data_IF_509372197278
#
_entry.id   IF_509372197278
#
_cell.length_a   1.000
_cell.length_b   1.000
_cell.length_c   1.000
_cell.angle_alpha   90.00
_cell.angle_beta   90.00
_cell.angle_gamma   90.00
#
_symmetry.space_group_name_H-M   'P 1'
#
loop_
_entity.id
_entity.type
_entity.pdbx_description
1 polymer ?
#
# COMPACT_ATOMS: atom_id res chain seq x y z
N UNK A 1 43.09 67.27 -32.66
CA UNK A 1 42.94 67.07 -31.75
C UNK A 1 42.17 66.01 -31.72
N UNK A 2 42.98 64.53 -31.19
CA UNK A 2 42.88 63.55 -31.60
C UNK A 2 41.91 63.28 -30.02
N UNK A 3 41.06 62.76 -30.02
CA UNK A 3 40.55 61.89 -28.85
C UNK A 3 40.83 60.58 -29.13
N UNK A 4 41.39 59.77 -28.67
CA UNK A 4 40.72 57.72 -28.43
C UNK A 4 40.35 57.54 -27.51
N UNK A 5 39.13 57.15 -28.07
CA UNK A 5 38.21 56.24 -26.65
C UNK A 5 38.94 54.55 -26.94
N UNK A 6 39.48 54.52 -25.25
CA UNK A 6 39.83 53.25 -25.06
C UNK A 6 38.81 52.22 -24.60
N UNK A 7 38.11 51.15 -25.77
CA UNK A 7 37.13 50.20 -25.15
C UNK A 7 37.57 49.45 -24.04
N UNK A 8 37.08 49.28 -22.75
CA UNK A 8 37.97 48.18 -21.80
C UNK A 8 36.53 46.83 -22.03
N UNK A 9 37.26 45.94 -22.61
CA UNK A 9 36.79 44.42 -22.64
C UNK A 9 36.04 44.17 -21.30
N UNK A 10 34.90 43.68 -20.92
CA UNK A 10 34.56 42.79 -19.74
C UNK A 10 34.25 41.86 -20.17
N UNK A 11 35.19 40.60 -19.43
CA UNK A 11 35.32 39.32 -19.73
C UNK A 11 34.35 39.07 -18.49
N UNK A 12 32.77 38.29 -18.93
CA UNK A 12 32.06 37.47 -18.53
C UNK A 12 32.91 36.36 -18.07
N UNK A 13 33.30 35.70 -17.01
CA UNK A 13 33.42 33.98 -16.98
C UNK A 13 31.99 33.54 -16.64
N UNK A 14 31.75 32.45 -17.43
CA UNK A 14 30.68 31.57 -17.56
C UNK A 14 30.92 30.66 -15.97
N UNK A 15 30.26 31.10 -15.47
CA UNK A 15 30.50 29.92 -14.00
C UNK A 15 29.50 28.50 -14.94
N UNK A 16 30.46 27.51 -15.38
CA UNK A 16 29.94 25.90 -14.83
C UNK A 16 28.82 25.79 -13.50
N UNK A 17 27.75 25.29 -13.54
CA UNK A 17 27.22 25.34 -12.57
C UNK A 17 27.09 23.75 -12.37
N UNK A 18 28.05 22.25 -12.25
CA UNK A 18 28.43 21.71 -11.97
C UNK A 18 27.17 21.01 -11.01
N UNK A 19 25.72 20.76 -11.41
CA UNK A 19 25.02 19.72 -10.83
C UNK A 19 25.53 18.30 -10.17
N UNK A 20 25.84 18.34 -8.77
CA UNK A 20 26.14 16.76 -8.52
C UNK A 20 24.95 16.20 -8.34
N UNK A 21 24.58 15.43 -9.53
CA UNK A 21 23.41 14.40 -9.43
C UNK A 21 23.64 13.43 -8.54
N UNK A 22 23.22 13.21 -6.83
CA UNK A 22 23.18 12.32 -5.87
C UNK A 22 22.79 11.55 -6.10
N UNK A 23 23.83 10.11 -6.74
CA UNK A 23 23.22 9.15 -7.18
C UNK A 23 22.34 8.44 -5.83
N UNK A 24 21.05 8.24 -6.22
CA UNK A 24 20.19 7.48 -5.08
C UNK A 24 20.89 5.87 -5.15
N UNK A 25 21.49 5.36 -4.48
CA UNK A 25 22.04 4.11 -4.05
C UNK A 25 20.90 3.21 -4.48
N UNK A 26 21.20 2.29 -5.47
CA UNK A 26 20.01 1.32 -5.83
C UNK A 26 20.60 0.03 -4.69
N UNK A 27 19.67 0.09 -3.97
CA UNK A 27 19.41 -1.31 -2.90
C UNK A 27 19.64 -2.48 -4.16
N UNK A 28 20.89 -3.52 -3.93
CA UNK A 28 21.10 -4.83 -4.29
C UNK A 28 19.96 -5.46 -4.23
N UNK A 29 19.48 -6.20 -5.22
CA UNK A 29 18.05 -6.81 -5.36
C UNK A 29 18.45 -8.21 -4.59
N UNK A 30 18.04 -8.52 -3.33
CA UNK A 30 18.51 -9.70 -2.61
C UNK A 30 17.36 -10.61 -2.95
N UNK A 31 17.50 -12.01 -2.63
CA UNK A 31 16.60 -12.83 -2.86
C UNK A 31 15.09 -12.85 -1.84
N UNK A 32 14.17 -12.48 -2.53
CA UNK A 32 12.82 -12.51 -2.33
C UNK A 32 12.29 -14.15 -1.50
N UNK A 33 11.52 -14.04 -0.88
CA UNK A 33 10.77 -15.05 -0.56
C UNK A 33 10.25 -15.85 -1.91
N UNK A 34 10.59 -17.45 -1.43
CA UNK A 34 10.12 -18.41 -2.35
C UNK A 34 8.76 -17.67 -2.58
N UNK A 35 8.40 -18.09 -3.72
CA UNK A 35 6.92 -18.17 -4.17
C UNK A 35 6.46 -16.75 -3.71
N UNK A 36 7.08 -15.51 -3.43
CA UNK A 36 6.50 -14.65 -3.41
C UNK A 36 7.47 -13.25 -4.42
N UNK A 37 7.61 -14.01 -5.82
CA UNK A 37 7.48 -13.47 -6.99
C UNK A 37 6.56 -12.96 -8.09
N UNK A 38 6.28 -12.72 -9.03
CA UNK A 38 5.10 -12.74 -10.22
C UNK A 38 4.98 -14.49 -10.50
N UNK A 39 3.65 -14.44 -10.44
CA UNK A 39 2.52 -15.40 -10.87
C UNK A 39 2.85 -15.73 -12.29
N UNK A 40 2.92 -16.76 -13.27
CA UNK A 40 2.94 -16.80 -14.28
C UNK A 40 1.83 -16.32 -14.89
N UNK A 41 1.64 -15.66 -16.05
CA UNK A 41 0.29 -15.26 -16.93
C UNK A 41 0.48 -15.56 -17.91
N UNK A 42 1.23 -16.32 -19.00
CA UNK A 42 1.57 -16.89 -20.04
C UNK A 42 0.31 -17.27 -21.00
N UNK A 43 -1.00 -17.88 -19.72
CA UNK A 43 -1.64 -18.64 -20.42
C UNK A 43 -2.89 -17.90 -19.16
N UNK A 44 -3.57 -16.75 -19.71
CA UNK A 44 -4.79 -16.79 -18.77
C UNK A 44 -5.94 -16.94 -18.97
N UNK A 45 -6.70 -16.87 -17.81
CA UNK A 45 -7.96 -17.78 -18.09
C UNK A 45 -9.11 -16.78 -18.58
N UNK A 46 -8.85 -15.46 -18.61
CA UNK A 46 -9.28 -14.17 -18.60
C UNK A 46 -8.72 -13.32 -19.23
N UNK A 47 -9.00 -12.85 -20.70
CA UNK A 47 -8.65 -11.60 -21.10
C UNK A 47 -9.46 -10.50 -21.37
N UNK A 48 -9.30 -9.17 -20.86
CA UNK A 48 -9.47 -8.24 -20.82
C UNK A 48 -9.65 -7.15 -21.84
N UNK A 49 -9.86 -7.03 -22.98
CA UNK A 49 -9.87 -6.01 -23.73
C UNK A 49 -9.55 -6.80 -25.42
N UNK A 50 -9.28 -6.15 -26.20
CA UNK A 50 -9.44 -6.20 -27.96
C UNK A 50 -8.14 -5.95 -28.08
N UNK A 51 -7.33 -5.12 -27.50
CA UNK A 51 -6.11 -4.63 -27.93
C UNK A 51 -6.15 -3.20 -27.91
N UNK A 52 -7.16 -2.71 -28.06
CA UNK A 52 -7.39 -1.24 -27.58
C UNK A 52 -8.13 -0.73 -26.42
N UNK A 53 -7.35 0.39 -25.91
CA UNK A 53 -7.76 1.11 -24.80
C UNK A 53 -9.42 1.00 -24.54
N UNK A 54 -10.25 1.32 -25.41
CA UNK A 54 -11.49 1.88 -25.32
C UNK A 54 -12.26 0.45 -25.00
N UNK A 55 -11.79 -0.82 -25.10
CA UNK A 55 -12.12 -2.28 -25.28
C UNK A 55 -12.08 -2.61 -23.57
N UNK A 56 -11.25 -2.18 -22.41
CA UNK A 56 -10.91 -2.42 -20.88
C UNK A 56 -11.48 -1.15 -20.55
N UNK A 57 -12.92 -2.07 -20.09
CA UNK A 57 -14.11 -1.61 -19.15
C UNK A 57 -13.95 -1.57 -17.50
N UNK A 58 -14.75 -0.77 -17.31
CA UNK A 58 -14.81 -1.51 -15.14
C UNK A 58 -15.74 -2.63 -15.22
N UNK A 59 -17.34 -2.57 -16.25
CA UNK A 59 -17.56 -3.90 -16.48
C UNK A 59 -17.14 -5.17 -16.65
N UNK A 60 -16.35 -4.86 -17.54
CA UNK A 60 -15.49 -6.34 -17.86
C UNK A 60 -13.99 -6.82 -16.99
N UNK A 61 -13.75 -5.68 -16.17
CA UNK A 61 -12.69 -6.21 -14.74
C UNK A 61 -13.81 -6.95 -13.67
N UNK A 62 -14.68 -6.36 -13.14
CA UNK A 62 -15.71 -6.88 -12.33
C UNK A 62 -16.23 -7.88 -12.62
N UNK A 63 -16.47 -8.60 -13.84
CA UNK A 63 -17.09 -9.85 -14.73
C UNK A 63 -15.80 -10.59 -14.60
N UNK A 64 -14.97 -10.10 -15.00
CA UNK A 64 -13.12 -11.13 -14.97
C UNK A 64 -12.98 -11.81 -13.26
N UNK A 65 -12.96 -10.30 -12.82
CA UNK A 65 -12.68 -10.69 -10.76
C UNK A 65 -13.59 -11.92 -10.19
N UNK A 66 -14.85 -11.43 -10.99
CA UNK A 66 -15.77 -12.05 -9.94
C UNK A 66 -15.80 -13.98 -10.77
N UNK A 67 -15.31 -13.96 -11.81
CA UNK A 67 -14.89 -15.45 -12.31
C UNK A 67 -13.35 -15.95 -11.65
N UNK A 68 -12.43 -14.97 -11.33
CA UNK A 68 -11.50 -15.71 -10.48
C UNK A 68 -10.53 -16.16 -11.76
N UNK A 69 -9.52 -17.07 -11.27
CA UNK A 69 -8.45 -17.66 -12.49
C UNK A 69 -7.73 -16.45 -12.86
N UNK A 70 -6.78 -16.07 -13.59
CA UNK A 70 -5.45 -15.91 -14.30
C UNK A 70 -6.12 -14.63 -15.08
N UNK A 71 -6.38 -13.47 -14.33
CA UNK A 71 -6.84 -12.58 -15.29
C UNK A 71 -5.67 -11.55 -15.99
N UNK A 72 -5.39 -11.24 -17.32
CA UNK A 72 -4.70 -10.33 -18.22
C UNK A 72 -5.48 -9.55 -18.92
N UNK A 73 -4.74 -8.08 -18.89
CA UNK A 73 -5.10 -7.11 -19.80
C UNK A 73 -4.59 -6.94 -21.26
N UNK A 74 -5.23 -6.51 -22.43
CA UNK A 74 -4.85 -6.39 -23.32
C UNK A 74 -5.63 -5.02 -23.76
N UNK A 75 -4.94 -4.08 -23.65
CA UNK A 75 -5.52 -2.76 -23.71
C UNK A 75 -4.90 -1.76 -25.03
N UNK A 76 -3.93 -2.62 -25.59
CA UNK A 76 -3.27 -1.79 -26.79
C UNK A 76 -1.78 -1.28 -25.79
N UNK A 77 -1.08 -0.77 -26.53
CA UNK A 77 0.76 -0.87 -25.97
C UNK A 77 0.92 0.53 -25.03
N UNK A 78 0.23 1.54 -24.98
CA UNK A 78 -0.34 2.26 -23.83
C UNK A 78 -0.46 2.15 -22.31
N UNK A 79 0.06 3.07 -21.64
CA UNK A 79 -1.00 2.98 -20.63
C UNK A 79 -2.60 3.35 -20.61
N UNK A 80 -3.19 2.94 -19.61
CA UNK A 80 -4.29 2.87 -19.90
C UNK A 80 -5.04 3.00 -18.60
N UNK A 81 -6.21 4.20 -17.82
CA UNK A 81 -6.76 4.08 -16.97
C UNK A 81 -8.48 3.39 -17.50
N UNK A 82 -8.29 2.65 -16.31
CA UNK A 82 -9.68 2.29 -16.56
C UNK A 82 -10.63 3.01 -15.07
N UNK A 83 -11.14 3.86 -15.64
CA UNK A 83 -12.16 4.60 -14.18
C UNK A 83 -13.80 3.28 -13.94
N UNK A 84 -13.43 2.91 -12.66
CA UNK A 84 -13.88 1.74 -11.91
C UNK A 84 -15.27 2.17 -11.96
N UNK A 85 -16.87 1.94 -12.54
CA UNK A 85 -17.94 2.35 -12.29
C UNK A 85 -18.54 1.37 -11.16
N UNK A 86 -17.67 0.29 -10.73
CA UNK A 86 -18.29 -0.56 -9.41
C UNK A 86 -17.30 -0.71 -8.93
N UNK A 87 -17.32 -2.01 -7.24
CA UNK A 87 -16.04 -2.16 -7.04
C UNK A 87 -16.19 -3.68 -7.33
N UNK A 88 -15.31 -3.93 -8.11
CA UNK A 88 -14.61 -5.47 -8.52
C UNK A 88 -15.08 -6.23 -7.10
N UNK A 89 -15.63 -7.87 -6.77
CA UNK A 89 -15.60 -8.34 -6.02
C UNK A 89 -15.00 -10.18 -6.22
N UNK A 90 -13.80 -10.50 -5.43
CA UNK A 90 -13.73 -11.71 -5.44
C UNK A 90 -14.44 -12.43 -4.95
N UNK A 91 -15.34 -13.65 -5.30
CA UNK A 91 -15.71 -14.46 -4.94
C UNK A 91 -15.62 -15.35 -3.65
N UNK A 92 -16.00 -16.48 -2.61
CA UNK A 92 -15.11 -16.74 -2.03
C UNK A 92 -15.14 -18.28 -2.09
N UNK A 93 -15.91 -18.66 -3.52
CA UNK A 93 -15.69 -19.98 -4.03
C UNK A 93 -14.56 -20.21 -5.09
N UNK A 94 -13.53 -19.04 -5.53
CA UNK A 94 -13.15 -18.84 -6.44
C UNK A 94 -11.70 -19.37 -5.73
N UNK A 95 -10.86 -20.28 -6.31
CA UNK A 95 -9.51 -20.86 -5.27
C UNK A 95 -8.59 -19.68 -5.83
N UNK A 96 -8.33 -19.14 -6.65
CA UNK A 96 -7.64 -18.18 -6.98
C UNK A 96 -7.86 -17.16 -8.12
N UNK A 97 -7.07 -15.69 -8.00
CA UNK A 97 -7.39 -14.89 -8.49
C UNK A 97 -6.18 -13.82 -9.02
N UNK A 98 -5.28 -14.09 -9.92
CA UNK A 98 -4.55 -13.51 -10.34
C UNK A 98 -5.06 -12.43 -10.97
N UNK A 99 -4.70 -11.03 -10.79
CA UNK A 99 -4.65 -9.81 -11.60
C UNK A 99 -3.29 -9.14 -12.14
N UNK A 100 -3.42 -9.18 -13.16
CA UNK A 100 -2.25 -8.51 -13.89
C UNK A 100 -2.17 -7.79 -15.05
N UNK A 101 -1.91 -6.26 -14.29
CA UNK A 101 -2.03 -5.13 -15.44
C UNK A 101 -0.58 -5.20 -16.19
N UNK A 102 0.07 -6.15 -16.34
CA UNK A 102 1.42 -5.85 -17.07
C UNK A 102 2.12 -4.44 -17.25
N UNK A 103 1.95 -3.67 -16.17
CA UNK A 103 2.32 -2.77 -15.93
C UNK A 103 1.83 -1.40 -16.45
N UNK A 104 1.05 -1.56 -16.91
CA UNK A 104 0.07 -0.78 -18.37
C UNK A 104 -1.02 -0.39 -17.40
N UNK A 105 -1.88 -1.09 -16.73
CA UNK A 105 -3.17 -0.53 -16.19
C UNK A 105 -3.51 -0.08 -15.26
N UNK A 106 -3.67 0.72 -14.95
CA UNK A 106 -4.57 1.94 -13.82
C UNK A 106 -5.91 1.60 -13.24
N UNK A 107 -6.44 0.74 -12.20
CA UNK A 107 -7.84 0.85 -11.84
C UNK A 107 -7.95 2.11 -11.27
N UNK A 108 -8.88 3.05 -11.48
CA UNK A 108 -8.85 4.52 -10.90
C UNK A 108 -10.45 4.19 -10.23
N UNK A 109 -10.62 4.36 -8.97
CA UNK A 109 -11.99 4.61 -8.31
C UNK A 109 -12.80 5.82 -8.35
N UNK A 110 -11.75 6.63 -9.17
CA UNK A 110 -12.50 7.65 -9.10
C UNK A 110 -13.22 8.84 -7.71
N UNK A 111 -12.57 8.59 -6.75
CA UNK A 111 -12.46 8.93 -5.25
C UNK A 111 -14.02 8.89 -4.81
N UNK A 112 -14.59 7.63 -5.61
CA UNK A 112 -16.08 7.49 -4.78
C UNK A 112 -16.45 6.46 -4.33
N UNK A 113 -15.35 5.05 -4.82
CA UNK A 113 -15.53 3.83 -4.85
C UNK A 113 -14.12 2.71 -4.30
N UNK A 114 -14.30 1.68 -3.22
CA UNK A 114 -12.91 1.17 -3.41
C UNK A 114 -13.26 0.13 -4.31
N UNK A 115 -12.24 -0.40 -4.96
CA UNK A 115 -11.99 -0.60 -6.56
C UNK A 115 -11.93 -2.39 -5.70
N UNK A 116 -11.39 -3.18 -5.25
CA UNK A 116 -11.23 -4.20 -4.95
C UNK A 116 -11.72 -4.55 -3.53
N UNK A 117 -12.76 -5.82 -3.83
CA UNK A 117 -13.33 -6.60 -2.25
C UNK A 117 -12.83 -7.96 -2.47
N UNK A 118 -11.98 -8.84 -1.37
CA UNK A 118 -12.12 -9.89 -1.14
C UNK A 118 -12.76 -9.81 0.16
N UNK A 119 -13.91 -10.53 0.69
CA UNK A 119 -14.34 -10.98 2.11
C UNK A 119 -15.07 -12.23 2.37
N UNK A 120 -14.02 -13.31 2.82
CA UNK A 120 -14.24 -14.61 3.39
C UNK A 120 -15.54 -14.91 3.81
N UNK A 121 -15.70 -13.91 5.34
CA UNK A 121 -16.92 -13.47 5.97
C UNK A 121 -18.31 -12.66 5.48
N UNK A 122 -17.79 -12.35 4.40
CA UNK A 122 -19.63 -11.69 3.80
C UNK A 122 -20.39 -12.78 3.09
N UNK A 123 -21.22 -13.23 3.31
CA UNK A 123 -22.48 -14.10 2.77
C UNK A 123 -22.64 -13.85 1.20
N UNK A 124 -22.82 -12.54 1.24
CA UNK A 124 -22.90 -11.88 -0.17
C UNK A 124 -21.49 -12.09 -1.17
N UNK A 125 -20.59 -12.55 -0.50
CA UNK A 125 -19.65 -13.43 -1.49
C UNK A 125 -19.89 -15.06 -2.33
N UNK A 126 -20.89 -15.13 -2.57
CA UNK A 126 -21.40 -16.65 -3.09
C UNK A 126 -21.63 -17.35 -1.37
N UNK A 127 -20.98 -17.79 -0.85
CA UNK A 127 -20.68 -18.45 0.56
C UNK A 127 -19.89 -18.12 1.60
N UNK A 128 -19.86 -18.17 3.06
CA UNK A 128 -18.90 -18.22 4.11
C UNK A 128 -18.97 -19.54 5.32
N UNK A 129 -18.08 -19.44 5.77
CA UNK A 129 -18.35 -20.77 6.87
C UNK A 129 -18.29 -20.42 7.88
N UNK A 130 -18.43 -21.16 9.17
CA UNK A 130 -17.76 -20.77 10.62
C UNK A 130 -16.78 -20.28 11.02
N UNK A 131 -15.69 -20.72 9.91
CA UNK A 131 -14.69 -20.29 9.96
C UNK A 131 -13.88 -19.46 9.06
N UNK A 132 -14.56 -18.93 8.44
CA UNK A 132 -14.48 -17.78 7.38
C UNK A 132 -13.21 -17.02 7.37
N UNK A 133 -12.45 -16.81 8.36
CA UNK A 133 -11.43 -15.41 8.44
C UNK A 133 -9.60 -16.95 8.94
N UNK A 134 -10.26 -17.71 8.73
CA UNK A 134 -9.09 -19.24 8.52
C UNK A 134 -9.39 -19.88 7.06
N UNK A 135 -9.93 -19.21 6.04
CA UNK A 135 -10.28 -20.14 4.80
C UNK A 135 -8.99 -19.76 3.56
N UNK A 136 -8.69 -20.84 3.25
CA UNK A 136 -7.37 -21.54 2.73
C UNK A 136 -7.69 -20.29 1.23
N UNK A 137 -8.94 -20.06 1.08
CA UNK A 137 -8.78 -19.78 -0.37
C UNK A 137 -10.39 -18.28 -0.60
N UNK A 138 -10.21 -17.24 -0.97
CA UNK A 138 -9.58 -16.91 -2.34
C UNK A 138 -7.87 -16.59 -2.17
N UNK A 139 -7.11 -16.95 -2.98
CA UNK A 139 -5.76 -16.72 -3.00
C UNK A 139 -5.92 -15.39 -4.17
N UNK A 140 -5.67 -14.08 -4.09
CA UNK A 140 -5.86 -12.98 -4.65
C UNK A 140 -4.05 -12.22 -4.60
N UNK A 141 -3.92 -12.53 -5.98
CA UNK A 141 -2.62 -11.79 -6.22
C UNK A 141 -3.05 -10.67 -7.06
N UNK A 142 -2.23 -9.86 -6.83
CA UNK A 142 -2.59 -8.12 -7.61
C UNK A 142 -0.77 -7.80 -7.97
N UNK A 143 -0.62 -8.28 -9.63
CA UNK A 143 0.86 -7.61 -10.04
C UNK A 143 0.91 -6.84 -11.02
N UNK A 144 1.95 -6.23 -10.97
CA UNK A 144 2.17 -4.95 -11.85
C UNK A 144 0.92 -4.26 -12.68
N UNK A 145 0.24 -3.88 -11.79
CA UNK A 145 -0.93 -3.05 -11.48
C UNK A 145 -0.50 -1.58 -10.77
N UNK A 146 -1.75 -0.33 -11.10
CA UNK A 146 -1.84 0.66 -10.92
C UNK A 146 -3.29 0.80 -9.71
N UNK A 147 -3.40 0.82 -8.34
CA UNK A 147 -4.83 1.08 -7.87
C UNK A 147 -4.02 3.09 -7.69
N UNK A 148 -5.66 3.78 -7.92
CA UNK A 148 -5.53 5.02 -7.33
C UNK A 148 -7.14 5.79 -7.22
N UNK A 149 -6.92 6.45 -6.99
CA UNK A 149 -8.48 7.60 -6.16
C UNK A 149 -9.15 6.55 -5.91
N UNK A 150 -9.15 4.83 -5.11
CA UNK A 150 -9.82 4.29 -4.11
C UNK A 150 -10.53 4.89 -3.12
N UNK A 151 -11.71 4.86 -2.80
CA UNK A 151 -12.33 5.34 -1.80
C UNK A 151 -13.01 4.68 -1.21
N UNK A 152 -12.98 4.13 0.78
CA UNK A 152 -13.96 3.76 1.23
C UNK A 152 -14.73 5.29 2.21
N UNK A 153 -15.77 5.05 2.58
CA UNK A 153 -16.76 6.08 3.20
C UNK A 153 -17.46 4.43 4.87
N UNK A 154 -17.48 6.00 6.01
CA UNK A 154 -18.24 4.98 7.13
C UNK A 154 -16.51 4.73 7.73
N UNK A 155 -17.00 4.67 9.34
CA UNK A 155 -16.24 4.69 10.53
C UNK A 155 -15.84 3.23 11.36
N UNK A 156 -16.50 2.44 10.91
CA UNK A 156 -16.30 0.99 11.10
C UNK A 156 -15.11 0.58 10.69
N UNK A 157 -14.65 -0.62 11.58
CA UNK A 157 -13.54 -1.51 11.10
C UNK A 157 -13.15 -1.94 9.94
N UNK A 158 -14.15 -2.53 9.25
CA UNK A 158 -14.40 -2.79 7.77
C UNK A 158 -14.15 -1.68 7.15
N UNK A 159 -14.10 -0.29 6.97
CA UNK A 159 -14.43 0.84 6.02
C UNK A 159 -12.58 0.97 5.76
N UNK A 160 -12.00 0.28 6.05
CA UNK A 160 -10.53 1.08 5.72
C UNK A 160 -10.54 0.39 4.00
N UNK A 161 -9.29 0.32 3.73
CA UNK A 161 -8.85 -0.01 2.18
C UNK A 161 -9.18 0.16 1.37
N UNK A 162 -9.22 1.59 0.80
CA UNK A 162 -10.07 2.74 -0.18
C UNK A 162 -9.49 2.17 -1.55
N UNK A 163 -8.46 1.63 -1.63
CA UNK A 163 -8.10 0.69 -2.88
C UNK A 163 -8.17 -0.80 -2.48
N UNK A 164 -7.94 -1.55 -1.51
CA UNK A 164 -8.15 -2.91 -1.63
C UNK A 164 -8.74 -3.09 -0.11
N UNK A 165 -9.88 -3.91 0.32
CA UNK A 165 -9.71 -4.89 1.53
C UNK A 165 -9.96 -6.44 1.12
N UNK A 166 -9.51 -6.53 2.02
CA UNK A 166 -9.74 -8.23 2.02
C UNK A 166 -9.33 -8.74 3.99
N UNK A 167 -10.18 -9.51 3.86
CA UNK A 167 -10.55 -10.32 4.58
C UNK A 167 -10.38 -12.37 4.71
N UNK A 168 -9.79 -12.98 5.41
CA UNK A 168 -9.50 -14.39 5.16
C UNK A 168 -8.68 -14.56 3.99
N UNK A 169 -8.82 -15.78 3.38
CA UNK A 169 -7.53 -16.42 2.10
C UNK A 169 -6.40 -15.83 2.31
N UNK A 170 -5.68 -15.62 1.38
CA UNK A 170 -4.09 -14.97 1.29
C UNK A 170 -4.23 -14.09 0.35
N UNK A 171 -3.34 -12.65 0.35
CA UNK A 171 -2.86 -11.63 -0.13
C UNK A 171 -1.70 -11.70 -0.68
N UNK A 172 -1.00 -11.86 -2.14
CA UNK A 172 -0.11 -11.35 -2.23
C UNK A 172 0.07 -9.72 -3.48
N UNK A 173 0.88 -8.83 -3.45
CA UNK A 173 1.62 -7.90 -3.76
C UNK A 173 2.31 -7.58 -4.57
N UNK A 174 2.33 -7.55 -6.12
CA UNK A 174 3.98 -8.00 -6.80
C UNK A 174 3.65 -6.67 -7.58
N UNK A 175 5.12 -5.63 -7.75
CA UNK A 175 4.91 -4.49 -8.76
C UNK A 175 3.71 -3.63 -8.95
N UNK A 176 3.16 -3.42 -7.69
CA UNK A 176 2.18 -2.68 -7.62
C UNK A 176 2.23 -1.35 -7.36
N UNK A 177 1.26 -0.27 -7.51
CA UNK A 177 1.13 0.93 -7.44
C UNK A 177 0.10 1.21 -6.70
N UNK A 178 0.04 2.07 -5.61
CA UNK A 178 -1.03 2.77 -4.92
C UNK A 178 -0.81 4.26 -4.72
N UNK A 179 -1.64 5.14 -5.34
CA UNK A 179 -1.87 6.18 -5.07
C UNK A 179 -3.09 7.15 -4.93
N UNK A 180 -3.01 7.92 -3.91
CA UNK A 180 -4.13 9.24 -3.40
C UNK A 180 -5.40 8.25 -3.45
N UNK A 181 -5.50 6.49 -2.71
CA UNK A 181 -6.64 6.30 -1.99
C UNK A 181 -6.78 6.48 -0.72
N UNK A 182 -8.12 7.03 -1.01
CA UNK A 182 -8.57 7.17 0.87
C UNK A 182 -9.89 6.67 1.47
N UNK A 183 -9.87 6.50 3.04
CA UNK A 183 -10.65 6.07 3.80
C UNK A 183 -11.47 7.06 4.31
N UNK A 184 -11.84 6.70 5.65
CA UNK A 184 -12.58 7.72 6.72
C UNK A 184 -11.65 8.39 7.54
N UNK A 185 -11.39 9.57 7.60
CA UNK A 185 -10.70 10.47 8.24
C UNK A 185 -10.81 10.15 9.67
N UNK A 186 -11.78 9.07 10.52
CA UNK A 186 -11.81 9.07 11.64
C UNK A 186 -11.71 7.43 11.77
N UNK A 187 -12.01 6.94 13.57
CA UNK A 187 -11.82 5.51 13.25
C UNK A 187 -11.02 5.11 14.19
N UNK A 188 -10.74 4.41 15.29
CA UNK A 188 -9.89 3.94 16.05
C UNK A 188 -9.05 2.67 15.24
N UNK A 189 -9.74 1.79 14.11
CA UNK A 189 -9.30 0.50 13.59
C UNK A 189 -9.51 0.84 12.08
N UNK A 190 -9.90 2.25 11.47
CA UNK A 190 -9.90 2.07 10.16
C UNK A 190 -8.70 2.68 9.95
N UNK A 191 -8.12 1.58 8.56
CA UNK A 191 -6.72 1.98 8.41
C UNK A 191 -6.74 2.00 7.12
N UNK A 192 -5.07 1.62 6.43
CA UNK A 192 -5.02 1.44 5.04
C UNK A 192 -5.75 1.86 3.65
N UNK A 193 -5.34 3.03 3.61
CA UNK A 193 -6.32 3.73 2.33
C UNK A 193 -5.49 2.87 1.10
N UNK A 194 -4.75 2.20 0.92
CA UNK A 194 -4.50 1.97 -0.14
C UNK A 194 -4.99 -0.20 0.03
N UNK A 195 -4.32 -0.24 1.24
CA UNK A 195 -4.97 -1.78 1.51
C UNK A 195 -5.28 -2.02 3.15
N UNK A 196 -6.08 -2.69 3.03
CA UNK A 196 -6.57 -3.45 4.74
C UNK A 196 -6.77 -4.78 4.81
N UNK A 197 -6.37 -5.20 5.75
CA UNK A 197 -6.60 -6.77 5.69
C UNK A 197 -6.55 -7.35 7.08
N UNK A 198 -7.63 -8.03 7.06
CA UNK A 198 -8.41 -9.35 8.28
C UNK A 198 -8.02 -10.75 7.96
N UNK A 199 -7.24 -11.16 9.10
CA UNK A 199 -6.83 -12.26 8.78
C UNK A 199 -6.37 -12.81 7.66
N UNK A 200 -5.31 -13.68 7.96
CA UNK A 200 -5.22 -14.71 6.30
C UNK A 200 -5.06 -16.24 6.99
N UNK A 201 -5.33 -16.54 5.80
CA UNK A 201 -5.23 -18.31 6.47
C UNK A 201 -4.04 -18.79 6.94
N UNK A 202 -4.25 -19.47 8.48
CA UNK A 202 -3.66 -20.01 9.01
C UNK A 202 -2.55 -19.23 9.48
N UNK A 203 -2.18 -17.19 9.30
CA UNK A 203 -1.44 -16.68 10.07
C UNK A 203 -0.84 -16.14 8.82
N UNK A 204 -0.41 -16.84 7.80
CA UNK A 204 0.27 -16.81 6.33
C UNK A 204 0.85 -14.92 6.44
N UNK A 205 1.52 -14.73 6.12
CA UNK A 205 2.16 -13.23 6.13
C UNK A 205 1.17 -12.99 4.86
N UNK A 206 0.68 -11.89 4.73
CA UNK A 206 0.44 -11.11 3.55
C UNK A 206 1.74 -10.54 2.97
N UNK A 207 2.07 -10.79 1.52
CA UNK A 207 3.79 -10.62 0.86
C UNK A 207 3.73 -9.35 -0.39
N UNK A 208 4.28 -8.13 0.41
CA UNK A 208 4.39 -7.35 -0.69
C UNK A 208 5.84 -7.21 -1.23
N UNK A 209 5.60 -7.11 -2.65
CA UNK A 209 7.20 -6.88 -3.19
C UNK A 209 7.31 -5.99 -4.39
N UNK A 210 8.60 -5.11 -4.10
CA UNK A 210 8.65 -4.11 -5.43
C UNK A 210 7.15 -3.25 -5.79
N UNK A 211 6.96 -3.15 -4.76
CA UNK A 211 5.60 -2.32 -4.71
C UNK A 211 5.94 -0.76 -4.26
N UNK A 212 4.54 0.49 -5.01
CA UNK A 212 5.26 1.53 -4.37
C UNK A 212 3.68 2.27 -4.00
N UNK A 213 3.98 2.80 -2.66
CA UNK A 213 2.43 3.55 -1.83
C UNK A 213 3.33 4.60 -1.54
N UNK A 214 1.95 5.78 -2.06
CA UNK A 214 1.96 7.11 -2.18
C UNK A 214 3.21 7.57 -3.39
N UNK A 215 3.26 8.76 -3.10
CA UNK A 215 3.89 9.45 -4.60
C UNK A 215 3.81 11.38 -3.45
N UNK A 216 4.57 11.79 -4.87
CA UNK A 216 4.60 13.23 -4.36
C UNK A 216 3.91 14.03 -4.29
N UNK A 217 3.79 14.85 -3.19
CA UNK A 217 2.60 16.30 -3.19
C UNK A 217 1.13 15.20 -2.90
N UNK A 218 0.02 14.97 -3.59
CA UNK A 218 -0.76 15.01 -3.47
C UNK A 218 -1.35 13.00 -3.59
N UNK A 219 -0.24 12.87 -4.06
CA UNK A 219 -0.40 11.30 -4.59
C UNK A 219 -0.39 10.20 -3.16
N UNK A 220 -0.18 10.73 -2.08
CA UNK A 220 -0.25 10.33 -0.74
C UNK A 220 -1.39 9.54 -0.79
N UNK A 221 -1.82 8.52 0.01
CA UNK A 221 -2.47 7.66 0.41
C UNK A 221 -3.11 8.11 1.89
N UNK A 222 -4.15 8.58 2.17
CA UNK A 222 -4.83 9.18 3.90
C UNK A 222 -5.91 8.02 3.99
N UNK A 223 -5.43 7.52 5.30
CA UNK A 223 -7.04 7.32 5.94
C UNK A 223 -6.62 7.64 7.37
N UNK A 224 -7.96 7.24 8.82
CA UNK A 224 -7.61 7.35 9.99
C UNK A 224 -6.38 6.82 10.61
N UNK A 225 -6.09 5.40 10.50
CA UNK A 225 -5.08 4.92 10.62
C UNK A 225 -3.70 4.33 9.39
N UNK A 226 -2.55 4.07 9.27
CA UNK A 226 -1.84 3.23 8.39
C UNK A 226 -2.21 4.16 6.97
N UNK A 227 -1.88 5.50 6.67
CA UNK A 227 -2.08 5.75 5.22
C UNK A 227 -1.82 5.10 4.60
N UNK A 228 -1.08 4.25 3.84
CA UNK A 228 -1.17 3.34 3.29
C UNK A 228 -1.66 1.90 3.58
N UNK A 229 -0.89 1.07 4.34
CA UNK A 229 -1.70 -0.14 4.95
C UNK A 229 -1.92 -0.42 6.14
N UNK A 230 -3.10 -0.83 7.12
CA UNK A 230 -3.41 -1.32 8.10
C UNK A 230 -3.84 -2.38 7.83
N UNK A 231 -3.90 -3.18 9.41
CA UNK A 231 -4.43 -4.96 9.58
C UNK A 231 -4.62 -5.15 11.14
N UNK A 232 -5.52 -6.01 11.29
CA UNK A 232 -6.15 -6.35 12.37
C UNK A 232 -5.30 -8.08 12.52
N UNK A 233 -4.06 -8.25 13.43
CA UNK A 233 -4.14 -9.71 13.68
C UNK A 233 -3.19 -9.93 12.41
N UNK A 234 -2.33 -9.17 11.34
CA UNK A 234 -1.61 -10.12 10.27
C UNK A 234 -0.54 -10.01 9.98
N UNK A 235 0.11 -10.67 9.82
CA UNK A 235 1.56 -10.96 9.78
C UNK A 235 1.70 -9.97 8.36
N UNK A 236 3.11 -9.60 8.20
CA UNK A 236 3.51 -8.36 6.65
C UNK A 236 5.18 -9.52 6.72
N UNK A 237 5.26 -9.49 5.34
CA UNK A 237 6.54 -9.78 4.59
C UNK A 237 6.53 -8.74 3.38
N UNK A 238 7.20 -7.41 3.46
CA UNK A 238 7.61 -6.35 2.76
C UNK A 238 8.96 -6.39 2.19
N UNK A 239 8.77 -5.86 0.64
CA UNK A 239 10.44 -6.38 0.28
C UNK A 239 10.31 -5.35 -0.89
N UNK A 240 11.56 -4.90 -0.88
CA UNK A 240 12.07 -4.17 -1.81
C UNK A 240 11.13 -3.14 -2.37
N UNK A 241 10.09 -2.54 -1.61
CA UNK A 241 9.37 -1.58 -1.44
C UNK A 241 8.92 -0.28 -1.13
N UNK A 242 8.35 0.81 -1.51
CA UNK A 242 8.72 2.06 -1.22
C UNK A 242 7.32 2.52 -0.26
N UNK A 243 7.14 3.59 0.47
CA UNK A 243 5.96 4.13 1.33
C UNK A 243 6.66 5.39 1.20
N UNK A 244 5.93 6.39 0.98
CA UNK A 244 6.15 7.76 1.03
C UNK A 244 4.96 8.60 0.45
N UNK A 245 4.95 9.62 1.85
CA UNK A 245 3.73 10.83 1.84
C UNK A 245 2.86 9.89 1.71
N UNK A 246 2.64 9.12 3.17
CA UNK A 246 1.60 8.44 3.15
C UNK A 246 0.56 8.72 4.67
N UNK A 247 -0.47 9.86 4.69
CA UNK A 247 -0.67 10.19 6.37
C UNK A 247 -1.64 9.41 6.75
N UNK A 248 -1.70 9.02 8.15
CA UNK A 248 -2.69 8.58 9.17
C UNK A 248 -3.45 10.00 9.28
N UNK A 249 -4.95 10.22 8.71
CA UNK A 249 -5.39 11.65 9.51
C UNK A 249 -5.99 11.85 10.45
N UNK A 250 -6.64 10.20 11.59
CA UNK A 250 -7.34 10.49 12.35
C UNK A 250 -6.71 11.31 13.23
N UNK A 251 -7.51 11.87 14.46
CA UNK A 251 -7.50 12.32 15.88
C UNK A 251 -7.95 11.99 16.90
N UNK A 252 -6.59 11.40 18.08
CA UNK A 252 -7.27 11.10 19.61
C UNK A 252 -6.69 9.24 19.29
N UNK A 253 -6.59 8.81 20.88
CA UNK A 253 -6.68 7.75 20.82
C UNK A 253 -7.86 6.61 20.21
N UNK A 254 -7.04 5.32 20.71
CA UNK A 254 -7.65 4.14 20.13
C UNK A 254 -7.30 2.73 21.71
N UNK A 255 -9.19 3.08 21.97
CA UNK A 255 -10.21 2.99 22.08
C UNK A 255 -10.26 4.75 21.61
N UNK A 256 -11.88 5.62 20.95
CA UNK A 256 -12.04 6.21 21.13
C UNK A 256 -12.45 7.21 22.85
N UNK A 257 -12.06 8.60 23.06
CA UNK A 257 -12.53 8.93 24.00
C UNK A 257 -13.47 10.58 23.49
N UNK A 258 -14.39 10.92 24.82
CA UNK A 258 -14.94 12.05 24.00
C UNK A 258 -14.02 13.16 23.83
N UNK A 259 -14.70 13.45 22.34
CA UNK A 259 -13.71 14.48 21.49
C UNK A 259 -12.65 14.20 20.80
N UNK A 260 -12.20 12.97 21.15
CA UNK A 260 -11.32 12.30 20.10
C UNK A 260 -11.95 11.17 19.61
N UNK A 261 -12.26 10.65 18.02
CA UNK A 261 -13.02 9.75 17.41
C UNK A 261 -12.22 8.86 16.80
N UNK A 262 -10.91 8.96 17.63
CA UNK A 262 -9.52 7.76 17.47
C UNK A 262 -8.97 7.41 16.17
N UNK A 263 -7.84 6.84 15.83
CA UNK A 263 -7.15 6.75 14.52
C UNK A 263 -6.14 8.30 14.43
N UNK A 264 -5.20 8.17 14.01
CA UNK A 264 -3.79 9.37 13.66
C UNK A 264 -2.41 8.13 13.77
N UNK A 265 -2.69 6.86 13.92
CA UNK A 265 -1.49 6.42 14.02
C UNK A 265 -0.76 5.46 13.41
N UNK A 266 0.42 5.85 12.40
CA UNK A 266 1.36 4.63 11.89
C UNK A 266 0.93 5.76 10.52
N UNK A 267 1.90 6.85 10.24
CA UNK A 267 1.59 7.43 9.07
C UNK A 267 1.81 6.52 7.55
N UNK A 268 2.59 5.52 7.79
CA UNK A 268 2.06 4.57 6.28
C UNK A 268 1.74 3.20 6.50
N UNK A 269 2.29 2.40 7.88
CA UNK A 269 1.85 1.70 8.45
C UNK A 269 1.54 1.62 9.87
N UNK A 270 0.12 0.49 9.51
CA UNK A 270 -0.84 0.40 10.94
C UNK A 270 -0.70 -0.68 11.11
N UNK A 271 -0.83 -1.73 12.43
CA UNK A 271 -0.66 -3.37 12.54
C UNK A 271 -1.15 -3.10 14.26
N UNK A 272 -2.39 -3.46 14.43
CA UNK A 272 -3.14 -4.35 15.59
C UNK A 272 -3.18 -5.40 15.84
N UNK A 273 -3.50 -6.08 17.51
CA UNK A 273 -3.40 -7.57 17.35
C UNK A 273 -2.90 -8.35 18.56
N UNK A 274 -2.31 -9.60 18.01
CA UNK A 274 -2.40 -10.43 19.28
C UNK A 274 -0.68 -10.78 18.39
N UNK A 275 -0.52 -12.22 17.91
CA UNK A 275 0.33 -13.25 18.22
C UNK A 275 0.49 -12.54 16.08
N UNK A 276 1.80 -11.73 15.81
CA UNK A 276 2.07 -11.35 14.38
C UNK A 276 3.08 -10.96 14.14
N UNK A 277 3.67 -10.96 12.95
CA UNK A 277 5.36 -10.51 12.37
C UNK A 277 5.15 -9.46 11.06
N UNK A 278 5.84 -8.30 11.68
CA UNK A 278 6.11 -7.17 10.25
C UNK A 278 7.42 -7.12 10.42
N UNK A 279 7.91 -8.05 8.83
CA UNK A 279 8.85 -8.06 8.51
C UNK A 279 9.61 -7.39 7.21
N UNK A 280 9.96 -5.90 7.59
CA UNK A 280 10.55 -4.85 6.39
C UNK A 280 11.87 -5.55 5.90
N UNK A 281 12.21 -5.75 4.65
CA UNK A 281 13.66 -5.82 3.94
C UNK A 281 13.77 -5.05 2.86
N UNK A 282 14.93 -4.62 2.30
CA UNK A 282 15.04 -3.37 1.51
C UNK A 282 13.84 -2.99 0.84
N UNK A 283 13.66 -1.82 2.16
CA UNK A 283 12.28 -1.05 1.86
C UNK A 283 12.98 0.28 2.65
N UNK A 284 11.97 1.57 1.66
CA UNK A 284 12.53 2.61 2.05
C UNK A 284 10.91 3.38 2.27
N UNK A 285 10.81 3.70 3.82
CA UNK A 285 9.14 4.56 4.42
C UNK A 285 10.34 5.91 4.78
N UNK A 286 9.53 6.83 3.76
CA UNK A 286 10.16 8.57 4.13
C UNK A 286 9.16 9.26 4.06
N UNK A 287 8.88 10.66 4.53
CA UNK A 287 7.82 11.72 4.25
C UNK A 287 6.78 11.13 4.58
N UNK A 288 6.25 9.91 5.47
CA UNK A 288 4.65 9.67 6.04
C UNK A 288 4.53 10.71 7.14
N UNK A 289 3.44 10.57 7.26
CA UNK A 289 2.72 11.35 8.19
C UNK A 289 2.08 10.84 9.37
N UNK A 290 2.14 11.04 10.55
CA UNK A 290 0.59 11.14 11.48
C UNK A 290 0.31 11.99 12.28
N UNK A 291 -0.83 12.16 12.42
CA UNK A 291 -1.63 13.23 12.54
C UNK A 291 -1.38 13.51 14.09
N UNK A 292 -0.42 13.07 14.68
CA UNK A 292 -0.01 13.48 16.62
C UNK A 292 -0.10 12.02 17.45
N UNK A 293 -0.91 10.90 16.76
CA UNK A 293 -0.68 9.99 18.21
C UNK A 293 0.42 9.00 17.59
N UNK A 294 0.25 8.00 17.62
CA UNK A 294 1.85 6.64 17.42
C UNK A 294 2.14 6.54 16.66
N UNK A 295 3.69 6.82 16.09
CA UNK A 295 3.87 6.16 15.18
C UNK A 295 4.03 6.81 14.59
N UNK A 296 4.71 8.04 13.27
CA UNK A 296 4.87 8.74 12.77
C UNK A 296 5.09 7.94 11.36
N UNK A 297 5.73 6.99 11.18
CA UNK A 297 5.61 5.65 10.00
C UNK A 297 4.98 4.68 9.89
N UNK A 298 5.34 4.11 11.77
CA UNK A 298 4.81 2.77 11.98
C UNK A 298 4.42 2.59 13.36
N UNK A 299 3.09 2.29 13.42
CA UNK A 299 2.17 1.80 14.20
C UNK A 299 2.17 0.19 14.76
N UNK A 300 2.34 -0.35 15.65
CA UNK A 300 3.05 -1.72 15.73
C UNK A 300 2.31 -2.32 17.23
N UNK A 301 1.17 -2.63 17.61
CA UNK A 301 0.69 -3.09 18.93
C UNK A 301 0.25 -4.61 18.77
N UNK A 302 1.02 -5.06 19.34
CA UNK A 302 0.93 -6.80 19.71
C UNK A 302 0.18 -6.84 21.55
N UNK A 303 -1.10 -6.89 21.14
CA UNK A 303 -1.90 -6.41 23.09
C UNK A 303 -1.00 -7.81 23.68
N UNK A 304 -0.89 -8.96 23.56
CA UNK A 304 -0.57 -10.30 24.21
C UNK A 304 1.27 -10.02 24.34
N UNK A 305 1.78 -9.20 23.53
CA UNK A 305 3.26 -8.81 23.55
C UNK A 305 4.26 -10.09 23.04
N UNK A 306 3.22 -10.79 22.09
CA UNK A 306 4.18 -12.15 21.50
C UNK A 306 4.82 -11.72 19.99
N UNK A 307 4.26 -10.69 19.30
CA UNK A 307 4.71 -9.92 18.63
C UNK A 307 5.87 -9.57 18.09
N UNK A 308 6.47 -9.64 16.77
CA UNK A 308 8.02 -9.25 16.13
C UNK A 308 7.60 -7.97 15.37
N UNK A 309 9.01 -7.13 15.35
CA UNK A 309 9.30 -6.36 14.28
C UNK A 309 10.60 -6.43 13.48
N UNK A 310 11.03 -6.85 12.43
CA UNK A 310 11.99 -6.56 12.04
C UNK A 310 12.35 -5.82 10.95
N UNK A 311 13.36 -5.10 10.88
CA UNK A 311 13.62 -3.97 9.74
C UNK A 311 15.10 -4.13 9.51
N UNK A 312 15.58 -4.78 8.44
CA UNK A 312 16.55 -5.27 7.85
C UNK A 312 16.83 -4.49 6.04
N UNK A 313 18.17 -4.22 6.24
CA UNK A 313 18.69 -3.24 4.77
C UNK A 313 17.46 -2.31 4.49
N UNK A 314 17.03 -1.49 5.38
CA UNK A 314 16.00 -0.60 4.98
C UNK A 314 16.09 0.76 5.19
N UNK A 315 15.06 1.68 5.07
CA UNK A 315 15.79 2.87 5.61
C UNK A 315 14.18 3.37 5.75
N UNK A 316 14.39 4.30 7.47
CA UNK A 316 12.67 4.61 7.74
C UNK A 316 13.28 6.36 7.97
N UNK A 317 12.91 7.58 7.51
CA UNK A 317 13.57 8.53 8.06
C UNK A 317 12.63 9.75 7.45
N UNK A 318 12.74 10.94 7.46
CA UNK A 318 11.83 12.09 7.46
C UNK A 318 10.59 11.83 7.25
N UNK A 319 9.89 11.06 8.66
CA UNK A 319 8.59 11.00 9.17
C UNK A 319 8.19 11.46 10.20
N UNK A 320 7.13 12.12 10.02
CA UNK A 320 6.65 13.01 10.86
C UNK A 320 5.48 13.35 11.19
N UNK A 321 5.25 13.91 12.32
CA UNK A 321 3.97 13.66 13.35
C UNK A 321 4.41 12.76 14.08
N UNK A 322 3.50 11.83 14.82
CA UNK A 322 3.57 10.89 15.75
C UNK A 322 3.83 11.91 17.18
N UNK A 323 2.90 12.00 18.28
CA UNK A 323 2.87 12.36 19.83
C UNK A 323 4.08 11.31 20.28
N UNK A 324 3.95 10.22 20.08
CA UNK A 324 4.26 9.24 21.20
C UNK A 324 5.16 7.65 20.38
N UNK A 325 6.73 7.96 20.85
CA UNK A 325 6.94 6.77 19.45
C UNK A 325 8.15 6.54 20.80
N UNK A 326 7.82 4.88 20.74
CA UNK A 326 9.22 4.28 21.08
C UNK A 326 10.60 4.07 20.45
N UNK A 327 10.42 3.99 19.45
CA UNK A 327 11.95 3.95 18.31
C UNK A 327 11.50 5.51 16.96
N UNK A 328 12.58 6.48 17.08
CA UNK A 328 12.20 6.94 15.98
C UNK A 328 11.27 6.69 14.69
N UNK A 329 10.49 7.15 14.61
CA UNK A 329 9.51 7.18 13.89
C UNK A 329 8.19 5.80 13.99
N UNK A 330 8.46 4.97 14.74
CA UNK A 330 7.85 3.84 15.22
C UNK A 330 7.22 3.66 16.69
N UNK A 331 6.01 3.89 16.63
CA UNK A 331 5.35 3.40 18.30
C UNK A 331 5.42 1.51 18.24
N UNK A 332 6.09 0.95 18.92
CA UNK A 332 5.95 -0.45 19.27
C UNK A 332 5.64 -0.95 20.52
N UNK A 333 4.93 -1.91 20.43
CA UNK A 333 4.39 -2.65 21.88
C UNK A 333 4.30 -3.97 21.64
N UNK A 334 5.25 -4.51 21.67
CA UNK A 334 5.22 -6.34 21.27
C UNK A 334 6.08 -6.98 22.25
N UNK A 335 7.09 -8.21 21.27
CA UNK A 335 8.07 -9.23 22.09
C UNK A 335 9.15 -8.49 21.82
N UNK A 336 9.20 -8.54 20.51
CA UNK A 336 10.61 -7.47 20.22
C UNK A 336 11.00 -6.88 19.01
N UNK A 337 11.97 -5.71 18.52
CA UNK A 337 12.11 -5.09 17.52
C UNK A 337 13.62 -5.46 17.30
N UNK A 338 13.75 -5.36 15.83
CA UNK A 338 15.40 -5.57 15.36
C UNK A 338 15.43 -4.81 14.61
N UNK A 339 16.89 -3.86 14.21
CA UNK A 339 16.89 -3.61 13.20
C UNK A 339 18.51 -4.09 13.11
N UNK A 340 18.79 -4.34 11.68
CA UNK A 340 19.99 -5.06 10.59
C UNK A 340 20.43 -4.11 9.53
N UNK A 341 21.35 -3.23 9.86
CA UNK A 341 22.20 -2.77 8.34
C UNK A 341 21.20 -1.92 7.79
N UNK A 342 20.27 -1.19 8.70
CA UNK A 342 18.56 -0.55 9.03
C UNK A 342 19.08 0.97 8.81
N UNK A 343 18.80 2.33 8.51
CA UNK A 343 18.79 3.93 9.01
C UNK A 343 17.67 3.61 9.18
N UNK A 344 17.06 4.59 10.70
CA UNK A 344 15.86 4.78 11.34
C UNK A 344 16.10 6.10 11.96
N UNK A 345 15.64 7.13 11.54
CA UNK A 345 15.80 8.39 11.97
C UNK A 345 14.66 9.31 12.01
#
# INVERSE_FOLDING_TARGET
MDRSIRLRGMLVLAGLLVLAGGSVPVLAAGSIPRGAGLVDTSHPDHVIGDGTAASCTSAKVVAAVARGGIIRFRCGPKPVVIEMTETARVFNDRPDVVLDGRGLVTLDGMGARRILYLNTCDPAQVWTTDHCQDQAHPTLTVQRIAFRNGRSTGSEVEDGGGALFVRGGHLRVVDARFTGNRCADTGPDVGGAAIQVFSQFQGRPVTIVRSRFGGAGASGNACSNGGAIASIGVSWSIHDSVFTNNRAVGTGANPPAPGTPGGGNGGAIYNDGNTMTLRIVRTRITGNRSNGEGGSAIFFVSNDRTGDVRIIDSVLKDNTGGGFSTEPGIFFLGRSITFTRSTVQ
#
